data_IF_312061546718
#
_entry.id   IF_312061546718
#
_cell.length_a   1.000
_cell.length_b   1.000
_cell.length_c   1.000
_cell.angle_alpha   90.00
_cell.angle_beta   90.00
_cell.angle_gamma   90.00
#
_symmetry.space_group_name_H-M   'P 1'
#
loop_
_entity.id
_entity.type
_entity.pdbx_description
1 polymer ?
#
# COMPACT_ATOMS: atom_id res chain seq x y z
N UNK A 1 -30.16 -23.56 -9.62
CA UNK A 1 -29.99 -22.49 -10.08
C UNK A 1 -28.48 -22.57 -10.76
N UNK A 2 -28.69 -22.56 -11.74
CA UNK A 2 -27.69 -22.55 -13.15
C UNK A 2 -27.00 -21.18 -12.86
N UNK A 3 -26.19 -20.94 -12.98
CA UNK A 3 -24.91 -19.62 -12.92
C UNK A 3 -24.39 -19.50 -14.00
N UNK A 4 -24.60 -17.98 -14.70
CA UNK A 4 -24.69 -17.69 -16.23
C UNK A 4 -23.07 -17.29 -16.69
N UNK A 5 -22.28 -19.14 -16.46
CA UNK A 5 -21.16 -19.28 -16.24
C UNK A 5 -20.24 -20.61 -17.51
N UNK A 6 -19.24 -19.97 -17.89
CA UNK A 6 -18.63 -20.99 -18.93
C UNK A 6 -17.18 -21.24 -18.95
N UNK A 7 -16.55 -22.28 -18.58
CA UNK A 7 -15.64 -22.66 -18.30
C UNK A 7 -14.80 -23.97 -19.54
N UNK A 8 -14.20 -23.31 -19.74
CA UNK A 8 -12.45 -23.49 -20.89
C UNK A 8 -11.90 -24.60 -20.37
N UNK A 9 -12.01 -25.71 -20.77
CA UNK A 9 -11.08 -26.98 -20.38
C UNK A 9 -9.39 -26.81 -20.94
N UNK A 10 -9.19 -25.94 -22.06
CA UNK A 10 -7.98 -25.60 -22.06
C UNK A 10 -7.30 -24.64 -21.07
N UNK A 11 -7.86 -23.88 -21.08
CA UNK A 11 -6.97 -22.60 -20.09
C UNK A 11 -7.70 -22.40 -18.73
N UNK A 12 -8.92 -23.79 -18.30
CA UNK A 12 -8.71 -24.13 -17.00
C UNK A 12 -9.15 -22.77 -16.48
N UNK A 13 -9.80 -22.18 -17.54
CA UNK A 13 -10.39 -20.60 -16.71
C UNK A 13 -12.29 -20.57 -16.57
N UNK A 14 -12.37 -20.01 -15.52
CA UNK A 14 -14.17 -19.66 -15.82
C UNK A 14 -14.29 -18.33 -16.37
N UNK A 15 -15.05 -17.84 -17.22
CA UNK A 15 -16.04 -16.79 -17.77
C UNK A 15 -17.11 -16.65 -17.45
N UNK A 16 -17.78 -15.35 -17.54
CA UNK A 16 -19.10 -14.91 -17.66
C UNK A 16 -19.68 -14.92 -18.92
N UNK A 17 -21.14 -15.61 -18.67
CA UNK A 17 -21.67 -15.52 -20.46
C UNK A 17 -22.10 -13.91 -20.72
N UNK A 18 -22.06 -13.86 -21.87
CA UNK A 18 -22.79 -11.97 -22.41
C UNK A 18 -23.76 -11.91 -21.95
N UNK A 19 -24.83 -12.21 -21.21
CA UNK A 19 -25.96 -12.58 -20.47
C UNK A 19 -25.84 -11.40 -19.24
N UNK A 20 -25.09 -12.05 -18.27
CA UNK A 20 -24.94 -11.40 -17.57
C UNK A 20 -23.54 -10.87 -16.94
N UNK A 21 -22.61 -9.63 -18.48
CA UNK A 21 -21.32 -9.42 -18.65
C UNK A 21 -21.37 -8.22 -17.56
N UNK A 22 -23.12 -7.37 -17.18
CA UNK A 22 -22.90 -6.28 -16.27
C UNK A 22 -22.92 -6.47 -14.62
N UNK A 23 -22.84 -7.69 -14.49
CA UNK A 23 -22.57 -8.13 -12.72
C UNK A 23 -21.47 -8.32 -12.23
N UNK A 24 -20.90 -6.92 -11.45
CA UNK A 24 -19.50 -7.00 -11.46
C UNK A 24 -19.27 -7.38 -10.18
N UNK A 25 -19.73 -7.84 -9.01
CA UNK A 25 -20.07 -8.50 -7.79
C UNK A 25 -20.01 -10.09 -8.50
N UNK A 26 -20.21 -10.55 -9.28
CA UNK A 26 -20.22 -11.95 -9.91
C UNK A 26 -18.38 -11.74 -11.26
N UNK A 27 -18.05 -11.35 -11.70
CA UNK A 27 -17.23 -10.51 -12.50
C UNK A 27 -15.60 -10.66 -11.65
N UNK A 28 -15.70 -10.47 -10.18
CA UNK A 28 -15.13 -10.05 -9.14
C UNK A 28 -14.39 -11.66 -8.16
N UNK A 29 -16.08 -11.90 -8.36
CA UNK A 29 -15.76 -13.00 -7.73
C UNK A 29 -14.51 -14.82 -8.85
N UNK A 30 -14.94 -14.29 -10.24
CA UNK A 30 -14.75 -15.10 -11.01
C UNK A 30 -13.20 -14.90 -11.25
N UNK A 31 -12.63 -13.81 -10.94
CA UNK A 31 -11.20 -13.25 -11.35
C UNK A 31 -10.55 -13.68 -9.71
N UNK A 32 -11.32 -14.28 -8.92
CA UNK A 32 -10.77 -14.54 -7.61
C UNK A 32 -10.59 -15.88 -7.65
N UNK A 33 -11.63 -16.66 -8.05
CA UNK A 33 -11.55 -17.78 -8.30
C UNK A 33 -10.57 -18.27 -9.45
N UNK A 34 -10.70 -17.48 -10.69
CA UNK A 34 -9.25 -17.84 -11.40
C UNK A 34 -7.86 -17.28 -11.36
N UNK A 35 -7.60 -16.81 -10.30
CA UNK A 35 -6.27 -16.39 -9.74
C UNK A 35 -6.15 -17.34 -9.06
N UNK A 36 -7.16 -18.45 -7.67
CA UNK A 36 -6.83 -18.91 -6.58
C UNK A 36 -6.17 -20.55 -8.02
N UNK A 37 -6.93 -20.61 -8.68
CA UNK A 37 -7.23 -21.76 -9.46
C UNK A 37 -5.34 -21.84 -10.10
N UNK A 38 -4.98 -20.50 -10.84
CA UNK A 38 -3.88 -20.65 -11.19
C UNK A 38 -2.88 -20.75 -9.92
N UNK A 39 -2.65 -20.59 -8.87
CA UNK A 39 -1.90 -20.99 -8.05
C UNK A 39 -2.55 -22.44 -7.19
N UNK A 40 -2.90 -22.82 -7.64
CA UNK A 40 -3.00 -24.40 -6.73
C UNK A 40 -2.47 -24.65 -8.00
N UNK A 41 -2.74 -25.32 -9.02
CA UNK A 41 -2.24 -25.56 -10.65
C UNK A 41 -0.97 -24.95 -10.09
N UNK A 42 -0.24 -24.47 -9.90
CA UNK A 42 1.40 -23.79 -10.20
C UNK A 42 1.93 -24.62 -9.00
N UNK A 43 1.13 -24.97 -7.80
CA UNK A 43 2.35 -25.34 -6.42
C UNK A 43 2.13 -27.07 -6.91
N UNK A 44 1.48 -27.65 -7.42
CA UNK A 44 1.82 -29.25 -7.89
C UNK A 44 1.30 -30.07 -6.69
N UNK A 45 0.28 -29.98 -5.53
CA UNK A 45 0.12 -30.09 -4.55
C UNK A 45 -1.56 -30.07 -4.18
N UNK A 46 -2.25 -31.36 -4.31
CA UNK A 46 -3.62 -31.62 -3.85
C UNK A 46 -3.73 -30.33 -2.76
N UNK A 47 -3.16 -30.51 -1.78
CA UNK A 47 -3.42 -29.59 -0.79
C UNK A 47 -1.79 -28.61 -0.45
N UNK A 48 -2.67 -27.28 -0.16
CA UNK A 48 -1.51 -26.23 0.44
C UNK A 48 -0.69 -26.50 1.50
N UNK A 49 0.58 -26.83 1.35
CA UNK A 49 1.35 -26.62 2.31
C UNK A 49 1.11 -25.86 3.40
N UNK A 50 1.39 -26.28 5.11
CA UNK A 50 1.68 -25.33 5.86
C UNK A 50 1.98 -23.83 5.54
N UNK A 51 1.11 -22.44 6.42
CA UNK A 51 1.00 -21.24 5.91
C UNK A 51 2.44 -20.73 6.19
N UNK A 52 3.83 -21.10 5.43
CA UNK A 52 5.10 -20.47 6.23
C UNK A 52 5.40 -19.68 4.80
N UNK A 53 6.08 -18.51 5.26
CA UNK A 53 6.46 -17.90 4.63
C UNK A 53 7.58 -17.84 3.22
N UNK A 54 7.20 -17.95 1.68
CA UNK A 54 7.79 -18.04 0.62
C UNK A 54 9.58 -18.32 0.83
N UNK A 55 10.41 -19.55 0.74
CA UNK A 55 11.56 -19.37 0.88
C UNK A 55 12.13 -18.88 -0.32
N UNK A 56 11.69 -18.80 -1.05
CA UNK A 56 12.29 -17.81 -2.96
C UNK A 56 11.79 -16.37 -2.66
N UNK A 57 10.77 -15.80 -2.66
CA UNK A 57 10.43 -14.77 -2.49
C UNK A 57 10.64 -13.84 -1.74
N UNK A 58 10.41 -14.09 -0.26
CA UNK A 58 10.82 -13.47 1.16
C UNK A 58 12.17 -12.59 0.77
N UNK A 59 13.19 -13.92 0.53
CA UNK A 59 14.94 -12.91 -0.16
C UNK A 59 15.01 -11.77 -0.80
N UNK A 60 13.97 -12.43 -1.86
CA UNK A 60 14.22 -11.70 -3.06
C UNK A 60 13.55 -9.63 -2.87
N UNK A 61 12.58 -10.28 -1.94
CA UNK A 61 11.65 -9.26 -1.31
C UNK A 61 12.74 -7.41 -0.69
N UNK A 62 13.11 -8.53 -0.07
CA UNK A 62 13.87 -8.33 1.33
C UNK A 62 15.18 -7.24 0.70
N UNK A 63 15.41 -7.89 -1.00
CA UNK A 63 17.01 -7.62 -1.21
C UNK A 63 16.46 -5.84 -1.95
N UNK A 64 14.80 -6.29 -2.69
CA UNK A 64 14.77 -5.26 -3.44
C UNK A 64 14.51 -4.02 -2.62
N UNK A 65 13.76 -4.20 -1.25
CA UNK A 65 13.65 -3.24 -0.27
C UNK A 65 15.05 -2.51 0.29
N UNK A 66 16.49 -3.24 0.49
CA UNK A 66 17.81 -3.07 1.07
C UNK A 66 18.03 -1.94 -0.03
N UNK A 67 17.92 -2.68 -1.28
CA UNK A 67 18.12 -1.31 -2.88
C UNK A 67 17.89 -0.64 -2.61
N UNK A 68 16.36 -0.49 -2.50
CA UNK A 68 15.67 1.12 -2.65
C UNK A 68 15.66 2.03 -1.49
N UNK A 69 16.13 1.35 -0.19
CA UNK A 69 16.81 2.27 1.02
C UNK A 69 17.95 2.50 0.46
N UNK A 70 18.87 1.93 0.14
CA UNK A 70 20.43 2.12 -0.64
C UNK A 70 20.30 3.26 -1.08
N UNK A 71 19.19 3.32 -2.15
CA UNK A 71 19.17 4.25 -3.07
C UNK A 71 17.99 5.55 -2.43
N UNK A 72 17.49 5.21 -1.73
CA UNK A 72 16.79 6.70 -1.01
C UNK A 72 18.44 7.35 0.24
N UNK A 73 19.08 6.69 0.13
CA UNK A 73 20.37 7.21 1.12
C UNK A 73 20.98 7.87 0.10
N UNK A 74 21.42 7.30 -0.49
CA UNK A 74 22.18 8.26 -2.01
C UNK A 74 21.36 9.30 -2.82
N UNK A 75 20.15 9.60 -2.46
CA UNK A 75 19.35 10.56 -2.79
C UNK A 75 18.93 10.15 -4.45
N UNK A 76 18.38 9.19 -4.63
CA UNK A 76 18.79 8.79 -5.96
C UNK A 76 17.01 8.61 -6.16
N UNK A 77 15.80 9.37 -5.67
CA UNK A 77 14.99 9.09 -5.77
C UNK A 77 13.39 8.30 -6.31
N UNK A 78 13.99 9.31 -7.68
CA UNK A 78 13.21 8.29 -8.80
C UNK A 78 13.70 6.54 -8.68
N UNK A 79 14.77 6.28 -8.36
CA UNK A 79 15.61 4.72 -8.43
C UNK A 79 15.07 4.09 -7.42
N UNK A 80 14.54 4.66 -6.38
CA UNK A 80 14.26 4.18 -5.18
C UNK A 80 12.97 3.54 -5.30
N UNK A 81 11.89 4.49 -5.68
CA UNK A 81 10.38 4.77 -5.85
C UNK A 81 10.20 3.10 -7.22
N UNK A 82 11.23 2.77 -8.16
CA UNK A 82 11.03 2.02 -8.81
C UNK A 82 11.59 0.40 -8.53
N UNK A 83 12.54 0.57 -7.59
CA UNK A 83 12.85 -0.54 -6.67
C UNK A 83 11.43 -1.44 -5.75
N UNK A 84 11.08 -0.42 -5.07
CA UNK A 84 10.14 -0.48 -4.21
C UNK A 84 8.67 -0.84 -4.39
N UNK A 85 8.64 -0.14 -5.75
CA UNK A 85 7.08 -0.47 -6.49
C UNK A 85 7.24 -1.82 -7.42
N UNK A 86 8.58 -2.40 -7.68
CA UNK A 86 8.69 -3.95 -7.95
C UNK A 86 9.00 -4.79 -6.52
N UNK A 87 9.39 -4.04 -5.61
CA UNK A 87 9.21 -4.92 -4.35
C UNK A 87 7.44 -5.18 -4.36
N UNK A 88 6.84 -4.36 -4.24
CA UNK A 88 5.14 -4.48 -3.84
C UNK A 88 4.54 -5.62 -5.00
N UNK A 89 4.90 -5.09 -6.25
CA UNK A 89 4.14 -5.91 -7.37
C UNK A 89 4.81 -7.76 -7.01
N UNK A 90 6.09 -7.82 -6.65
CA UNK A 90 6.68 -9.33 -6.37
C UNK A 90 5.77 -9.85 -5.04
N UNK A 91 5.86 -8.87 -3.82
CA UNK A 91 4.56 -9.15 -2.71
C UNK A 91 3.21 -9.68 -2.94
N UNK A 92 2.69 -9.00 -4.26
CA UNK A 92 0.98 -9.34 -4.54
C UNK A 92 1.03 -10.47 -5.36
N UNK A 93 2.36 -11.72 -5.94
CA UNK A 93 2.36 -12.23 -6.39
C UNK A 93 2.25 -13.80 -5.19
N UNK A 94 2.73 -13.40 -4.26
CA UNK A 94 2.62 -14.45 -3.39
C UNK A 94 1.20 -15.69 -3.16
N UNK A 95 1.30 -16.23 -2.39
CA UNK A 95 0.07 -17.34 -2.86
C UNK A 95 -0.50 -16.68 -1.39
N UNK A 96 -1.73 -17.40 -1.31
CA UNK A 96 -3.05 -16.31 -0.66
C UNK A 96 -2.82 -17.08 0.61
N UNK A 97 -2.48 -18.28 1.03
CA UNK A 97 -2.44 -19.07 1.89
C UNK A 97 -1.25 -19.10 2.52
N UNK A 98 -0.30 -18.54 2.59
CA UNK A 98 0.71 -18.00 3.06
C UNK A 98 0.31 -17.08 4.69
N UNK A 99 1.00 -16.78 6.05
CA UNK A 99 1.03 -16.01 6.51
C UNK A 99 0.47 -14.95 6.16
N UNK A 100 -0.48 -14.26 6.40
CA UNK A 100 -0.82 -13.09 6.08
C UNK A 100 -0.46 -11.75 7.09
N UNK A 101 0.10 -12.31 8.01
CA UNK A 101 0.53 -11.25 9.09
C UNK A 101 1.90 -11.13 8.74
N UNK A 102 2.77 -12.04 8.03
CA UNK A 102 3.93 -11.83 7.72
C UNK A 102 4.18 -10.69 6.18
N UNK A 103 3.05 -11.24 5.32
CA UNK A 103 2.98 -10.34 4.46
C UNK A 103 2.69 -9.05 4.74
N UNK A 104 1.64 -8.76 5.71
CA UNK A 104 0.95 -7.25 5.69
C UNK A 104 2.21 -6.55 6.66
N UNK A 105 3.23 -7.31 7.60
CA UNK A 105 4.37 -6.69 7.93
C UNK A 105 5.01 -6.03 7.20
N UNK A 106 5.81 -7.15 5.88
CA UNK A 106 6.68 -6.38 4.69
C UNK A 106 5.89 -5.63 4.45
N UNK A 107 4.61 -5.86 3.41
CA UNK A 107 4.20 -4.69 2.87
C UNK A 107 3.97 -3.32 3.77
N UNK A 108 3.37 -3.05 5.12
CA UNK A 108 3.55 -1.94 5.72
C UNK A 108 5.65 -1.64 5.44
N UNK A 109 5.80 -2.37 5.77
CA UNK A 109 7.46 -1.81 5.85
C UNK A 109 7.95 -1.18 4.29
N UNK A 110 7.40 -1.45 3.39
CA UNK A 110 7.54 -1.53 1.92
C UNK A 110 7.23 -0.12 1.82
N UNK A 111 5.25 0.23 2.07
CA UNK A 111 4.93 1.41 1.96
C UNK A 111 5.72 2.61 2.51
N UNK A 112 5.99 2.28 3.94
CA UNK A 112 6.73 3.22 4.69
C UNK A 112 8.11 3.95 3.79
N UNK A 113 9.01 3.06 3.57
CA UNK A 113 9.96 3.58 3.02
C UNK A 113 9.97 4.20 1.26
N UNK A 114 8.27 3.85 0.53
CA UNK A 114 8.20 4.22 -0.94
C UNK A 114 7.41 5.54 -0.27
N UNK A 115 7.06 5.58 0.43
CA UNK A 115 6.15 7.40 0.86
C UNK A 115 7.22 8.36 0.97
N UNK A 116 8.61 7.91 1.72
CA UNK A 116 9.29 8.65 1.98
C UNK A 116 10.25 9.19 0.61
N UNK A 117 10.76 8.24 -0.46
CA UNK A 117 10.82 8.59 -1.39
C UNK A 117 10.12 9.31 -2.47
N UNK A 118 8.90 8.93 -2.19
CA UNK A 118 7.54 10.03 -2.82
C UNK A 118 7.36 11.65 -2.10
N UNK A 119 7.61 11.78 -1.11
CA UNK A 119 7.95 12.87 -0.17
C UNK A 119 8.58 13.46 -0.98
N UNK A 120 10.00 12.78 -0.48
CA UNK A 120 10.92 13.40 -1.20
C UNK A 120 11.69 13.48 -2.41
N UNK A 121 10.70 13.21 -3.20
CA UNK A 121 10.47 12.98 -4.69
C UNK A 121 9.66 14.44 -5.14
N UNK A 122 8.98 14.94 -4.22
CA UNK A 122 7.39 16.22 -4.37
C UNK A 122 6.61 15.31 -5.16
N UNK A 123 5.81 14.32 -5.11
CA UNK A 123 4.92 13.52 -5.36
C UNK A 123 4.32 13.13 -4.30
N UNK A 124 3.87 14.23 -3.88
CA UNK A 124 2.48 14.46 -2.83
C UNK A 124 1.20 13.39 -2.94
N UNK A 125 0.96 13.64 -4.09
CA UNK A 125 -0.56 12.58 -4.76
C UNK A 125 0.08 11.22 -4.00
N UNK A 126 0.44 10.50 -4.77
CA UNK A 126 1.16 8.99 -4.76
C UNK A 126 1.67 8.86 -3.09
N UNK A 127 2.20 9.96 -2.46
CA UNK A 127 2.78 9.74 -0.81
C UNK A 127 1.51 9.86 -0.36
N UNK A 128 0.48 10.76 -0.15
CA UNK A 128 -0.40 10.23 0.59
C UNK A 128 -1.53 9.04 0.69
N UNK A 129 -1.22 8.77 -0.97
CA UNK A 129 -1.69 6.98 -1.03
C UNK A 129 -1.19 6.26 -0.54
N UNK A 130 -0.24 6.00 -0.16
CA UNK A 130 0.76 5.16 0.54
C UNK A 130 0.53 5.03 1.92
N UNK A 131 1.09 6.56 2.65
CA UNK A 131 0.26 6.73 4.05
C UNK A 131 -0.79 6.35 4.37
N UNK A 132 -1.98 6.51 3.40
CA UNK A 132 -3.78 6.38 3.88
C UNK A 132 -3.56 4.71 3.83
N UNK A 133 -2.90 4.03 3.22
CA UNK A 133 -3.18 2.74 3.05
C UNK A 133 -2.30 2.28 4.24
N UNK A 134 -1.06 2.84 5.02
CA UNK A 134 -0.84 2.55 6.11
C UNK A 134 -1.37 2.56 7.31
N UNK A 135 -2.07 3.59 7.39
CA UNK A 135 -2.63 4.00 8.29
C UNK A 135 -4.41 3.37 8.59
N UNK A 136 -4.64 2.68 7.11
CA UNK A 136 -5.58 1.73 6.93
C UNK A 136 -5.51 0.26 7.47
N UNK A 137 -4.21 0.28 7.47
CA UNK A 137 -4.11 -1.70 8.19
C UNK A 137 -3.25 -1.09 9.31
N UNK A 138 -3.81 -0.09 10.03
CA UNK A 138 -3.59 -0.07 11.62
C UNK A 138 -2.29 0.48 11.97
N UNK A 139 -1.14 0.89 11.01
CA UNK A 139 0.15 1.03 11.34
C UNK A 139 -0.27 2.77 11.68
N UNK A 140 -1.26 2.92 12.61
CA UNK A 140 -1.16 4.18 13.58
C UNK A 140 0.26 4.57 14.31
N UNK A 141 1.04 5.30 13.93
CA UNK A 141 1.85 5.96 14.59
C UNK A 141 2.53 7.41 14.02
N UNK A 142 3.03 8.24 15.16
CA UNK A 142 3.10 9.37 15.09
C UNK A 142 3.90 9.92 13.64
N UNK A 143 4.77 8.92 13.08
CA UNK A 143 5.45 9.55 12.01
C UNK A 143 4.51 9.15 10.54
N UNK A 144 3.60 8.23 10.81
CA UNK A 144 2.63 8.21 9.53
C UNK A 144 1.84 9.24 9.75
N UNK A 145 0.97 9.90 11.03
CA UNK A 145 0.23 11.23 10.83
C UNK A 145 1.12 12.18 10.10
N UNK A 146 2.27 11.96 10.55
CA UNK A 146 3.36 13.27 9.92
C UNK A 146 3.47 13.25 8.35
N UNK A 147 4.05 12.50 8.29
CA UNK A 147 3.80 11.82 6.30
C UNK A 147 2.85 11.89 5.80
N UNK A 148 1.46 11.77 6.04
CA UNK A 148 0.16 12.23 5.87
C UNK A 148 -0.26 13.50 5.66
N UNK A 149 0.38 14.51 6.70
CA UNK A 149 0.16 15.57 7.11
C UNK A 149 0.65 16.74 5.79
N UNK A 150 2.05 15.86 6.00
CA UNK A 150 3.39 16.72 4.79
C UNK A 150 2.63 16.34 3.80
N UNK A 151 2.65 15.50 3.26
CA UNK A 151 1.32 14.78 1.61
C UNK A 151 0.44 16.00 1.91
N UNK A 152 -0.60 16.10 2.67
CA UNK A 152 -1.91 17.09 2.61
C UNK A 152 -1.67 18.37 2.40
N UNK A 153 -0.77 18.93 3.25
CA UNK A 153 -0.27 20.15 3.41
C UNK A 153 0.30 20.81 1.82
N UNK A 154 1.05 20.16 0.87
CA UNK A 154 0.89 20.31 -0.21
C UNK A 154 -0.21 20.43 -0.84
N UNK A 155 -0.98 19.57 -0.94
CA UNK A 155 -2.03 19.29 -2.13
C UNK A 155 -2.85 20.29 -1.85
N UNK A 156 -2.64 20.85 -0.39
CA UNK A 156 -3.74 22.32 -0.39
C UNK A 156 -4.93 21.89 0.39
N UNK A 157 -4.51 20.46 1.16
CA UNK A 157 -5.60 20.12 2.28
C UNK A 157 -5.01 20.21 3.49
N UNK A 158 -5.02 22.01 4.04
CA UNK A 158 -4.86 22.46 4.91
C UNK A 158 -5.25 21.94 6.62
N UNK A 159 -6.63 22.25 6.26
CA UNK A 159 -7.45 21.23 7.30
C UNK A 159 -7.54 19.52 7.97
N UNK A 160 -7.24 18.94 6.48
CA UNK A 160 -7.15 17.57 6.97
C UNK A 160 -5.24 17.46 7.62
N UNK A 161 -4.58 18.38 6.93
CA UNK A 161 -3.57 18.37 7.52
C UNK A 161 -3.37 18.65 9.12
N UNK A 162 -3.77 19.58 9.62
CA UNK A 162 -4.30 19.96 10.97
C UNK A 162 -4.99 18.76 11.91
N UNK A 163 -5.80 18.07 11.13
CA UNK A 163 -6.10 16.76 12.33
C UNK A 163 -5.68 16.03 12.26
N UNK A 164 -5.00 15.57 10.93
CA UNK A 164 -3.75 14.48 11.33
C UNK A 164 -2.65 14.66 11.85
N UNK A 165 -1.87 16.01 12.47
CA UNK A 165 -1.16 16.28 12.67
C UNK A 165 -1.61 16.23 14.81
N UNK A 166 -3.04 16.80 14.96
CA UNK A 166 -3.53 16.93 16.15
C UNK A 166 -3.56 15.23 16.56
N UNK A 167 -4.21 14.15 15.95
CA UNK A 167 -4.30 12.93 15.76
C UNK A 167 -2.85 12.40 16.55
N UNK A 168 -1.44 12.89 15.94
CA UNK A 168 -0.43 12.36 15.37
C UNK A 168 -0.21 12.63 17.18
N UNK A 169 -0.02 13.99 17.64
CA UNK A 169 0.23 14.82 18.86
C UNK A 169 -0.86 13.65 19.86
N UNK A 170 -1.97 13.11 19.72
CA UNK A 170 -2.34 12.39 20.81
C UNK A 170 -1.63 11.07 21.36
N UNK A 171 -0.54 10.24 20.22
CA UNK A 171 -0.02 9.42 20.30
C UNK A 171 1.48 10.15 21.21
N UNK A 172 1.77 10.95 20.28
CA UNK A 172 3.08 11.41 20.87
C UNK A 172 3.08 13.09 21.32
N UNK A 173 2.61 13.30 22.45
CA UNK A 173 2.39 14.44 22.85
C UNK A 173 3.46 15.97 22.89
N UNK A 174 5.18 15.13 22.34
CA UNK A 174 6.02 16.38 22.37
C UNK A 174 7.22 15.82 21.49
N UNK A 175 5.99 15.46 20.47
CA UNK A 175 7.29 15.32 19.31
C UNK A 175 7.28 16.58 18.36
N UNK A 176 8.41 16.93 18.33
CA UNK A 176 8.70 18.36 18.51
C UNK A 176 8.70 18.45 16.54
N UNK A 177 8.59 17.92 15.67
CA UNK A 177 8.28 17.96 14.65
C UNK A 177 6.66 17.76 13.92
N UNK A 178 5.77 17.19 14.90
CA UNK A 178 4.08 17.05 14.86
C UNK A 178 4.23 18.83 15.26
N UNK A 179 4.98 19.03 16.21
CA UNK A 179 4.21 20.92 16.55
C UNK A 179 4.73 21.74 15.86
N UNK A 180 5.82 21.29 15.03
CA UNK A 180 6.20 22.64 14.47
C UNK A 180 5.57 22.58 12.96
N UNK A 181 5.26 21.57 12.60
CA UNK A 181 4.26 21.12 11.21
C UNK A 181 2.78 21.78 11.72
N UNK A 182 2.49 21.55 12.92
CA UNK A 182 1.61 21.90 13.16
C UNK A 182 1.12 23.50 13.22
N UNK A 183 2.05 24.13 13.96
CA UNK A 183 2.24 25.83 13.41
C UNK A 183 2.47 25.91 12.43
N UNK A 184 3.42 25.28 11.26
CA UNK A 184 3.30 25.61 10.11
C UNK A 184 1.54 25.64 9.09
N UNK A 185 0.99 24.73 9.44
CA UNK A 185 -0.22 24.23 8.98
C UNK A 185 -1.02 25.52 9.29
N UNK A 186 -1.35 25.82 10.54
CA UNK A 186 -1.88 27.09 11.37
C UNK A 186 -1.75 28.40 10.77
N UNK A 187 -0.51 28.47 10.71
CA UNK A 187 -0.37 29.91 9.72
C UNK A 187 -1.03 29.96 8.47
N UNK A 188 -0.54 28.64 7.25
CA UNK A 188 -1.23 28.49 6.23
C UNK A 188 -2.56 28.90 6.65
N UNK A 189 -3.96 28.28 7.28
CA UNK A 189 -4.88 28.34 7.76
C UNK A 189 -5.54 29.83 7.84
N UNK A 190 -4.51 30.39 8.83
CA UNK A 190 -4.65 32.00 8.77
C UNK A 190 -4.84 32.91 7.74
N UNK A 191 -3.73 32.32 7.33
CA UNK A 191 -3.57 33.31 5.89
C UNK A 191 -4.45 32.99 4.94
N UNK A 192 -5.09 31.76 4.27
CA UNK A 192 -6.42 31.49 3.56
C UNK A 192 -7.69 32.01 4.31
N UNK A 193 -7.74 32.25 5.63
CA UNK A 193 -8.65 33.03 6.03
C UNK A 193 -8.57 34.82 5.96
N UNK A 194 -7.34 34.88 6.11
CA UNK A 194 -7.58 36.64 5.91
C UNK A 194 -7.34 37.25 7.31
N UNK A 195 -6.89 36.38 8.23
CA UNK A 195 -6.44 36.97 9.66
C UNK A 195 -5.21 37.44 9.56
N UNK A 196 -4.52 37.38 9.14
CA UNK A 196 -2.73 37.37 8.82
C UNK A 196 -2.34 38.73 7.66
#
# INVERSE_FOLDING_TARGET
MSLPIIYDPVSKLVSIEETAAEDKELQEEIDQLNRLAKDLISTNSEIPESPEPSKQLSPMIKKLVTSGVEALKKRKFPEAIKQLSLAIEMASRRSRWEAFAVQLQELNSILAVRCDAYIMNKQWAEAYNDVDMLLGTQVTTPENFLRRSVAAFNLGRLQQAKVDLERGLCFAENDPRLKEQLNNVNKAIAMECGDL
#
